data_IF_702561710049
#
_entry.id   IF_702561710049
#
_cell.length_a   1.000
_cell.length_b   1.000
_cell.length_c   1.000
_cell.angle_alpha   90.00
_cell.angle_beta   90.00
_cell.angle_gamma   90.00
#
_symmetry.space_group_name_H-M   'P 1'
#
loop_
_entity.id
_entity.type
_entity.pdbx_description
1 polymer ?
#
# COMPACT_ATOMS: atom_id res chain seq x y z
N UNK A 1 -9.55 29.78 -17.37
CA UNK A 1 -10.09 29.29 -16.31
C UNK A 1 -10.43 27.36 -16.59
N UNK A 2 -9.68 26.53 -16.28
CA UNK A 2 -9.24 25.33 -16.35
C UNK A 2 -11.08 24.56 -15.41
N UNK A 3 -11.84 24.09 -16.45
CA UNK A 3 -13.07 23.05 -16.07
C UNK A 3 -12.22 22.26 -14.79
N UNK A 4 -12.97 21.73 -13.60
CA UNK A 4 -12.90 20.76 -12.83
C UNK A 4 -12.97 19.64 -13.89
N UNK A 5 -12.60 18.42 -13.10
CA UNK A 5 -12.98 17.49 -13.80
C UNK A 5 -13.97 16.69 -13.75
N UNK A 6 -14.98 16.07 -13.82
CA UNK A 6 -16.40 15.86 -13.72
C UNK A 6 -16.26 14.93 -12.38
N UNK A 7 -17.17 15.09 -11.56
CA UNK A 7 -17.50 14.29 -10.49
C UNK A 7 -17.78 13.09 -10.60
N UNK A 8 -17.98 11.79 -10.12
CA UNK A 8 -18.28 11.00 -10.64
C UNK A 8 -18.36 10.28 -9.22
N UNK A 9 -19.68 9.46 -8.85
CA UNK A 9 -19.95 8.76 -7.92
C UNK A 9 -21.16 7.52 -8.49
N UNK A 10 -21.60 6.67 -7.33
CA UNK A 10 -22.81 6.10 -7.25
C UNK A 10 -24.21 6.41 -5.99
N UNK A 11 -25.10 6.10 -6.91
CA UNK A 11 -26.17 6.75 -6.27
C UNK A 11 -27.06 5.66 -6.07
N UNK A 12 -27.56 5.21 -4.64
CA UNK A 12 -28.44 4.54 -4.56
C UNK A 12 -30.03 5.11 -5.11
N UNK A 13 -30.27 4.12 -6.13
CA UNK A 13 -31.82 4.66 -6.62
C UNK A 13 -32.89 4.31 -6.31
N UNK A 14 -32.77 4.79 -4.66
CA UNK A 14 -34.18 4.60 -3.98
C UNK A 14 -34.01 6.17 -3.74
N UNK A 15 -32.78 6.87 -3.90
CA UNK A 15 -32.84 8.34 -3.38
C UNK A 15 -32.76 9.59 -4.84
N UNK A 16 -34.01 8.87 -6.54
CA UNK A 16 -33.56 8.95 -7.25
C UNK A 16 -34.56 10.22 -7.49
N UNK A 17 -35.76 9.80 -6.84
CA UNK A 17 -37.03 10.32 -6.62
C UNK A 17 -36.79 12.22 -6.24
N UNK A 18 -35.99 11.62 -4.94
CA UNK A 18 -35.46 13.08 -3.91
C UNK A 18 -34.63 13.83 -4.96
N UNK A 19 -33.68 13.25 -5.28
CA UNK A 19 -32.85 13.68 -5.87
C UNK A 19 -33.31 14.65 -7.25
N UNK A 20 -33.97 13.89 -7.80
CA UNK A 20 -34.95 15.07 -9.20
C UNK A 20 -35.86 16.20 -8.39
N UNK A 21 -36.53 15.64 -7.70
CA UNK A 21 -37.89 16.70 -7.01
C UNK A 21 -36.72 17.96 -6.10
N UNK A 22 -35.50 17.59 -6.14
CA UNK A 22 -34.81 18.92 -5.37
C UNK A 22 -34.43 19.63 -6.26
N UNK A 23 -33.54 19.06 -7.22
CA UNK A 23 -32.96 19.51 -8.25
C UNK A 23 -34.15 20.30 -9.27
N UNK A 24 -35.73 19.87 -9.21
CA UNK A 24 -36.60 20.63 -9.96
C UNK A 24 -37.11 22.11 -8.77
N UNK A 25 -36.93 21.77 -7.67
CA UNK A 25 -36.94 22.79 -6.74
C UNK A 25 -36.27 23.72 -7.03
N UNK A 26 -35.02 23.70 -7.21
CA UNK A 26 -33.62 24.67 -7.48
C UNK A 26 -33.72 25.20 -8.47
N UNK A 27 -34.59 25.24 -9.31
CA UNK A 27 -34.68 25.50 -11.14
C UNK A 27 -33.76 24.97 -12.05
N UNK A 28 -33.41 23.59 -12.33
CA UNK A 28 -32.90 23.19 -12.60
C UNK A 28 -33.50 22.32 -13.98
N UNK A 29 -33.58 23.09 -15.29
CA UNK A 29 -33.87 22.23 -16.43
C UNK A 29 -34.12 20.51 -16.85
N UNK A 30 -34.86 19.90 -16.62
CA UNK A 30 -34.77 18.55 -16.87
C UNK A 30 -35.20 17.55 -18.12
N UNK A 31 -34.39 17.06 -18.48
CA UNK A 31 -34.09 15.97 -19.99
C UNK A 31 -34.44 14.23 -19.35
N UNK A 32 -34.64 13.58 -20.41
CA UNK A 32 -34.27 12.69 -20.13
C UNK A 32 -33.76 11.34 -20.85
N UNK A 33 -32.09 11.93 -21.31
CA UNK A 33 -31.94 11.53 -22.60
C UNK A 33 -31.40 10.00 -22.46
N UNK A 34 -31.02 8.67 -23.62
CA UNK A 34 -31.01 7.31 -23.61
C UNK A 34 -29.97 7.16 -22.58
N UNK A 35 -30.77 5.97 -21.70
CA UNK A 35 -29.33 5.12 -20.73
C UNK A 35 -29.41 6.22 -19.40
N UNK A 36 -30.41 7.17 -19.23
CA UNK A 36 -30.63 7.91 -17.73
C UNK A 36 -31.58 7.48 -17.31
N UNK A 37 -31.72 7.75 -15.83
CA UNK A 37 -32.70 8.44 -15.45
C UNK A 37 -33.48 9.91 -15.13
N UNK A 38 -32.73 10.81 -15.78
CA UNK A 38 -32.51 12.31 -15.70
C UNK A 38 -31.00 12.69 -15.91
N UNK A 39 -31.16 13.44 -16.91
CA UNK A 39 -30.16 14.76 -16.98
C UNK A 39 -31.06 15.81 -16.33
N UNK A 40 -30.37 16.69 -15.39
CA UNK A 40 -30.59 18.00 -14.92
C UNK A 40 -29.72 19.08 -15.19
N UNK A 41 -29.84 20.23 -15.85
CA UNK A 41 -28.85 21.62 -16.02
C UNK A 41 -29.34 22.71 -15.39
N UNK A 42 -28.48 23.43 -15.23
CA UNK A 42 -28.52 25.04 -15.12
C UNK A 42 -27.21 25.80 -14.96
N UNK A 43 -27.18 27.24 -15.48
CA UNK A 43 -26.04 27.70 -15.67
C UNK A 43 -24.68 27.70 -14.91
N UNK A 44 -23.93 26.78 -15.42
CA UNK A 44 -22.79 26.33 -14.95
C UNK A 44 -22.92 24.98 -14.07
N UNK A 45 -23.90 24.39 -14.39
CA UNK A 45 -23.69 23.03 -13.81
C UNK A 45 -24.52 21.97 -14.45
N UNK A 46 -24.15 20.75 -14.21
CA UNK A 46 -24.99 19.88 -14.82
C UNK A 46 -24.52 18.73 -14.06
N UNK A 47 -25.76 17.80 -14.12
CA UNK A 47 -26.48 16.69 -12.99
C UNK A 47 -26.98 15.38 -13.45
N UNK A 48 -26.38 14.35 -14.09
CA UNK A 48 -26.89 13.79 -14.64
C UNK A 48 -26.97 12.16 -13.88
N UNK A 49 -27.71 11.70 -13.67
CA UNK A 49 -28.23 10.10 -13.27
C UNK A 49 -28.32 8.96 -14.00
N UNK A 50 -27.01 7.94 -14.33
CA UNK A 50 -27.71 6.99 -15.38
C UNK A 50 -28.87 6.13 -14.70
N UNK A 51 -29.30 5.01 -15.48
CA UNK A 51 -30.15 3.82 -14.89
C UNK A 51 -29.49 2.56 -14.54
N UNK A 52 -28.03 2.87 -14.55
CA UNK A 52 -26.80 2.13 -13.67
C UNK A 52 -26.32 2.68 -12.25
N UNK A 53 -26.90 3.94 -11.43
CA UNK A 53 -26.69 4.39 -11.19
C UNK A 53 -25.66 5.57 -10.80
N UNK A 54 -25.17 5.42 -11.58
CA UNK A 54 -23.66 6.22 -11.84
C UNK A 54 -24.16 7.91 -11.81
N UNK A 55 -23.71 8.17 -10.98
CA UNK A 55 -24.34 9.98 -11.00
C UNK A 55 -23.21 10.44 -11.24
N UNK A 56 -22.98 11.80 -12.05
CA UNK A 56 -22.35 12.65 -12.94
C UNK A 56 -22.30 13.91 -12.79
N UNK A 57 -21.54 14.78 -11.75
CA UNK A 57 -21.67 16.13 -11.69
C UNK A 57 -20.39 17.07 -11.96
N UNK A 58 -21.05 17.71 -13.13
CA UNK A 58 -20.20 18.69 -14.12
C UNK A 58 -20.70 19.96 -13.95
N UNK A 59 -19.11 21.11 -14.15
CA UNK A 59 -19.53 22.59 -14.11
C UNK A 59 -19.03 23.06 -13.69
N UNK A 60 -18.32 24.80 -13.70
CA UNK A 60 -18.11 25.08 -12.63
C UNK A 60 -18.33 25.53 -11.12
N UNK A 61 -19.49 25.33 -11.13
CA UNK A 61 -20.55 24.92 -9.57
C UNK A 61 -20.43 24.07 -9.64
N UNK A 62 -19.52 23.03 -9.48
CA UNK A 62 -20.04 21.57 -9.17
C UNK A 62 -19.44 21.31 -7.59
N UNK A 63 -18.41 22.22 -7.48
CA UNK A 63 -17.70 22.24 -6.14
C UNK A 63 -18.80 22.44 -4.76
N UNK A 64 -19.73 23.28 -4.74
CA UNK A 64 -20.41 24.12 -4.15
C UNK A 64 -21.34 23.19 -3.88
N UNK A 65 -22.47 22.84 -5.39
CA UNK A 65 -23.29 21.82 -4.93
C UNK A 65 -22.75 20.94 -4.34
N UNK A 66 -21.75 19.80 -4.55
CA UNK A 66 -21.30 18.50 -3.64
C UNK A 66 -21.30 19.09 -2.38
N UNK A 67 -21.06 20.08 -2.21
CA UNK A 67 -20.29 20.56 -0.46
C UNK A 67 -21.55 21.08 0.27
N UNK A 68 -22.12 21.56 -0.21
CA UNK A 68 -23.47 22.28 0.52
C UNK A 68 -25.31 21.64 -0.05
N UNK A 69 -25.09 20.63 -0.80
CA UNK A 69 -26.42 20.27 -1.39
C UNK A 69 -26.02 18.36 -1.65
N UNK A 70 -24.98 18.05 -2.49
CA UNK A 70 -25.45 16.89 -2.64
C UNK A 70 -24.95 15.27 -1.63
N UNK A 71 -23.74 16.52 -1.08
CA UNK A 71 -23.29 15.57 -0.15
C UNK A 71 -24.19 15.54 1.61
N UNK A 72 -24.69 16.64 2.17
CA UNK A 72 -25.46 16.41 3.04
C UNK A 72 -26.69 16.25 2.85
N UNK A 73 -27.28 16.19 1.86
CA UNK A 73 -28.93 16.32 1.42
C UNK A 73 -29.23 14.84 0.95
N UNK A 74 -27.78 14.12 0.53
CA UNK A 74 -28.83 12.94 -1.05
C UNK A 74 -27.27 11.79 -0.41
N UNK A 75 -26.12 12.25 -0.30
CA UNK A 75 -25.16 11.30 -0.21
C UNK A 75 -24.86 11.00 1.24
N UNK A 76 -25.21 11.92 2.12
CA UNK A 76 -25.48 12.00 3.45
C UNK A 76 -24.00 11.52 4.05
N UNK A 77 -23.12 12.30 3.45
CA UNK A 77 -21.82 11.99 3.47
C UNK A 77 -20.21 12.76 2.98
N UNK A 78 -19.74 13.56 3.73
CA UNK A 78 -19.05 14.75 2.89
C UNK A 78 -17.78 13.95 2.71
N UNK A 79 -17.51 12.94 2.20
CA UNK A 79 -15.96 12.06 1.67
C UNK A 79 -15.54 12.82 0.67
N UNK A 80 -16.25 13.88 -0.43
CA UNK A 80 -15.97 14.96 -1.05
C UNK A 80 -15.59 15.88 -1.26
N UNK A 81 -16.11 16.35 -0.43
CA UNK A 81 -15.62 18.00 0.22
C UNK A 81 -14.54 18.19 1.42
N UNK A 82 -15.14 17.32 2.43
CA UNK A 82 -13.82 16.65 3.34
C UNK A 82 -13.56 15.29 4.03
N UNK A 83 -12.78 15.11 2.55
CA UNK A 83 -12.23 13.68 2.17
C UNK A 83 -11.48 13.52 4.22
N UNK A 84 -10.86 14.60 4.13
CA UNK A 84 -10.09 13.95 5.60
C UNK A 84 -11.04 14.07 7.00
N UNK A 85 -12.51 15.08 6.72
CA UNK A 85 -13.42 13.99 7.76
C UNK A 85 -13.72 12.77 7.96
N UNK A 86 -13.78 11.96 7.22
CA UNK A 86 -14.12 10.39 7.18
C UNK A 86 -12.88 9.68 7.44
N UNK A 87 -11.73 10.05 7.42
CA UNK A 87 -10.24 9.59 7.75
C UNK A 87 -10.33 9.43 9.10
N UNK A 88 -9.59 8.36 9.48
CA UNK A 88 -9.42 8.20 11.17
C UNK A 88 -7.95 8.77 10.87
N UNK A 89 -7.71 10.03 12.04
CA UNK A 89 -6.49 10.61 11.99
C UNK A 89 -6.04 10.23 13.19
N UNK A 90 -6.13 9.08 13.82
CA UNK A 90 -5.69 8.42 15.07
C UNK A 90 -4.21 8.39 14.91
N UNK A 91 -3.50 8.75 15.58
CA UNK A 91 -2.13 7.82 15.46
C UNK A 91 -1.66 6.79 15.49
N UNK A 92 -1.05 6.11 14.55
CA UNK A 92 -0.74 5.58 14.84
C UNK A 92 0.38 4.39 13.49
N UNK A 93 0.96 3.09 14.06
CA UNK A 93 2.10 2.58 12.87
C UNK A 93 1.28 1.42 12.10
N UNK A 94 2.28 1.72 11.18
CA UNK A 94 1.61 0.80 9.87
C UNK A 94 3.02 0.07 9.43
N UNK A 95 2.57 -1.16 9.15
CA UNK A 95 3.75 -2.07 9.01
C UNK A 95 3.72 -2.64 7.65
N UNK A 96 4.74 -2.88 6.91
CA UNK A 96 4.86 -4.10 5.78
C UNK A 96 5.89 -4.50 5.09
N UNK A 97 6.32 -5.16 4.47
CA UNK A 97 7.30 -6.02 3.92
C UNK A 97 7.78 -5.55 2.87
N UNK A 98 8.68 -5.88 2.11
CA UNK A 98 8.71 -6.17 0.63
C UNK A 98 10.24 -7.80 0.56
N UNK A 99 10.27 -8.40 -0.49
CA UNK A 99 11.32 -8.98 -0.98
C UNK A 99 11.09 -10.82 -0.50
N UNK A 100 10.20 -10.49 0.63
CA UNK A 100 9.54 -11.96 0.69
C UNK A 100 9.17 -13.39 -0.62
N UNK A 101 8.86 -12.77 -1.70
CA UNK A 101 8.75 -13.51 -2.86
C UNK A 101 10.20 -13.59 -4.28
N UNK A 102 11.11 -12.81 -3.26
CA UNK A 102 11.97 -12.13 -4.51
C UNK A 102 13.65 -13.55 -3.80
N UNK A 103 13.93 -14.32 -5.02
CA UNK A 103 15.16 -15.10 -4.82
C UNK A 103 16.14 -14.72 -4.31
N UNK A 104 16.31 -13.74 -4.91
CA UNK A 104 17.81 -12.72 -5.14
C UNK A 104 17.18 -11.33 -4.06
N UNK A 105 18.50 -11.37 -2.97
CA UNK A 105 18.28 -9.96 -2.41
C UNK A 105 17.20 -10.05 -1.03
N UNK A 106 17.42 -9.05 0.18
CA UNK A 106 17.29 -9.13 1.23
C UNK A 106 15.57 -9.06 1.39
N UNK A 107 14.93 -9.87 3.06
CA UNK A 107 14.15 -9.41 3.18
C UNK A 107 14.13 -8.01 4.40
N UNK A 108 13.20 -6.70 3.64
CA UNK A 108 12.88 -5.95 4.38
C UNK A 108 11.79 -5.70 5.05
N UNK A 109 11.91 -5.45 6.32
CA UNK A 109 10.36 -5.30 7.05
C UNK A 109 10.44 -3.82 7.41
N UNK A 110 9.67 -2.98 7.35
CA UNK A 110 9.35 -1.66 7.60
C UNK A 110 8.49 -1.39 8.21
N UNK A 111 8.28 -0.04 9.44
CA UNK A 111 7.43 0.43 9.64
C UNK A 111 7.51 2.20 9.93
N UNK A 112 6.17 2.37 10.22
CA UNK A 112 6.10 4.54 9.73
C UNK A 112 5.26 4.73 10.99
N UNK A 113 5.28 5.15 11.81
CA UNK A 113 4.37 5.93 12.85
C UNK A 113 3.60 7.27 12.11
N UNK A 114 2.77 7.16 11.93
CA UNK A 114 2.20 8.27 11.64
C UNK A 114 1.36 9.53 12.70
N UNK A 115 0.99 10.55 12.78
CA UNK A 115 0.48 11.46 13.83
C UNK A 115 -0.41 12.47 12.85
N UNK A 116 -1.30 12.81 13.16
CA UNK A 116 -2.68 13.61 12.89
C UNK A 116 -1.95 14.37 11.76
N UNK A 117 -1.02 15.55 11.98
CA UNK A 117 -0.52 16.31 11.23
C UNK A 117 0.55 16.30 10.12
N UNK A 118 0.81 14.99 9.62
CA UNK A 118 1.43 14.14 9.05
C UNK A 118 0.39 13.27 7.78
N UNK A 119 -0.97 13.10 8.04
CA UNK A 119 -1.96 12.17 7.06
C UNK A 119 -1.95 13.36 5.69
N UNK A 120 -2.37 14.61 5.88
CA UNK A 120 -2.25 15.73 4.77
C UNK A 120 -1.25 15.51 4.01
N UNK A 121 -0.37 15.65 4.61
CA UNK A 121 1.03 15.90 3.60
C UNK A 121 1.39 14.44 3.14
N UNK A 122 1.16 13.39 3.57
CA UNK A 122 1.40 11.67 3.24
C UNK A 122 0.45 11.77 2.21
N UNK A 123 -0.68 12.19 2.27
CA UNK A 123 -2.01 12.08 0.98
C UNK A 123 -1.59 13.14 -0.31
N UNK A 124 -1.08 14.31 -0.02
CA UNK A 124 -0.30 15.12 -0.86
C UNK A 124 0.44 14.54 -1.42
N UNK A 125 1.81 13.72 -0.82
CA UNK A 125 2.73 13.04 -1.65
C UNK A 125 2.51 12.09 -2.37
N UNK A 126 1.00 11.43 -2.62
CA UNK A 126 0.11 10.52 -3.22
C UNK A 126 0.89 8.99 -2.97
N UNK A 127 0.84 9.02 -1.94
CA UNK A 127 1.59 7.57 -1.15
C UNK A 127 -0.02 6.56 -1.48
N UNK A 128 0.52 5.34 -1.97
CA UNK A 128 -0.25 4.86 -2.29
C UNK A 128 0.75 3.30 -2.42
N UNK A 129 -0.23 2.15 -2.82
CA UNK A 129 0.30 0.68 -2.92
C UNK A 129 1.98 0.54 -3.93
N UNK A 130 2.75 0.51 -3.40
CA UNK A 130 3.82 0.18 -3.96
C UNK A 130 4.01 -0.43 -4.97
N UNK A 131 3.26 -1.18 -5.29
CA UNK A 131 3.27 -2.53 -6.29
C UNK A 131 3.38 -1.91 -8.01
N UNK A 132 2.66 -0.58 -7.93
CA UNK A 132 2.99 -0.01 -9.62
C UNK A 132 3.38 1.37 -9.47
N UNK A 133 4.24 0.88 -8.79
CA UNK A 133 5.45 2.41 -8.73
C UNK A 133 6.85 2.57 -9.25
N UNK A 134 7.43 3.04 -9.91
CA UNK A 134 8.59 2.81 -10.80
C UNK A 134 9.67 2.77 -9.62
N UNK A 135 10.93 2.12 -10.00
CA UNK A 135 12.07 2.01 -8.77
C UNK A 135 12.10 3.85 -8.65
N UNK A 136 12.22 4.55 -9.26
CA UNK A 136 12.45 6.03 -9.30
C UNK A 136 11.90 6.69 -8.38
N UNK A 137 10.52 6.49 -9.11
CA UNK A 137 9.38 7.10 -7.55
C UNK A 137 9.40 6.69 -6.67
N UNK A 138 9.45 5.37 -5.93
CA UNK A 138 9.57 4.78 -4.72
C UNK A 138 10.69 5.45 -4.28
N UNK A 139 12.26 5.54 -4.66
CA UNK A 139 13.13 6.61 -3.66
C UNK A 139 12.92 7.48 -3.63
N UNK A 140 12.63 8.16 -4.37
CA UNK A 140 11.59 9.86 -4.37
C UNK A 140 10.54 9.55 -2.92
N UNK A 141 9.64 9.13 -3.38
CA UNK A 141 8.85 9.40 -2.05
C UNK A 141 9.21 8.30 -0.94
N UNK A 142 10.23 7.37 -0.46
CA UNK A 142 10.66 7.07 0.84
C UNK A 142 11.51 8.36 1.15
N UNK A 143 12.38 8.82 0.24
CA UNK A 143 13.15 9.67 1.12
C UNK A 143 12.23 11.29 1.50
N UNK A 144 11.08 11.29 1.01
CA UNK A 144 10.57 12.58 1.76
C UNK A 144 9.37 11.79 3.01
N UNK A 145 9.23 10.63 2.78
CA UNK A 145 8.28 9.45 3.84
C UNK A 145 9.52 9.71 5.12
N UNK A 146 10.89 9.48 4.96
CA UNK A 146 11.75 9.64 6.26
C UNK A 146 12.18 10.98 6.92
N UNK A 147 11.41 11.89 5.42
CA UNK A 147 11.96 13.54 6.45
C UNK A 147 10.45 13.33 6.96
N UNK A 148 9.46 13.16 6.87
CA UNK A 148 7.81 13.51 7.73
C UNK A 148 7.90 12.77 8.83
N UNK A 149 8.60 11.33 8.48
CA UNK A 149 7.67 10.43 9.57
C UNK A 149 8.65 9.98 10.51
N UNK A 150 8.54 9.34 11.61
CA UNK A 150 9.06 8.24 11.99
C UNK A 150 8.96 7.09 11.42
N UNK A 151 10.18 6.20 11.39
CA UNK A 151 10.06 4.89 10.53
C UNK A 151 11.06 4.39 11.40
N UNK A 152 11.56 2.43 11.21
CA UNK A 152 12.22 1.41 11.17
C UNK A 152 12.16 0.98 10.47
N UNK A 153 13.34 0.00 10.10
CA UNK A 153 13.69 -0.76 8.83
C UNK A 153 14.66 -1.99 9.28
N UNK A 154 13.82 -3.11 9.52
CA UNK A 154 14.58 -4.08 9.67
C UNK A 154 14.86 -4.87 8.26
N UNK A 155 15.79 -4.68 8.23
CA UNK A 155 16.94 -5.16 6.76
C UNK A 155 17.61 -6.75 6.74
N UNK A 156 16.94 -7.72 6.67
CA UNK A 156 17.54 -9.38 6.37
C UNK A 156 18.28 -9.55 5.04
N UNK A 157 19.47 -9.21 5.12
CA UNK A 157 20.76 -9.76 3.81
C UNK A 157 20.47 -11.62 3.63
N UNK A 158 20.64 -12.01 2.40
CA UNK A 158 20.37 -13.09 2.09
C UNK A 158 21.37 -14.28 3.01
N UNK A 159 22.80 -14.04 3.15
CA UNK A 159 23.61 -14.78 3.84
C UNK A 159 22.66 -14.99 5.91
N UNK A 160 22.28 -13.78 6.22
CA UNK A 160 21.77 -13.80 7.98
C UNK A 160 20.70 -14.17 7.40
N UNK A 161 19.68 -14.07 6.57
CA UNK A 161 18.13 -14.62 6.28
C UNK A 161 18.39 -15.92 6.16
N UNK A 162 19.35 -16.76 5.12
CA UNK A 162 19.73 -17.94 5.58
C UNK A 162 19.85 -19.09 6.66
N UNK A 163 20.91 -18.12 7.51
CA UNK A 163 21.26 -18.57 8.87
C UNK A 163 19.88 -18.89 9.88
N UNK A 164 19.06 -17.58 9.83
CA UNK A 164 17.91 -17.78 10.90
C UNK A 164 17.00 -18.39 10.58
N UNK A 165 16.41 -18.59 8.98
CA UNK A 165 15.80 -19.02 8.78
C UNK A 165 15.73 -20.59 9.06
N UNK A 166 16.75 -21.12 9.56
CA UNK A 166 16.68 -22.42 9.66
C UNK A 166 16.46 -23.08 11.45
N UNK A 167 16.23 -21.97 12.15
CA UNK A 167 15.97 -21.64 13.18
C UNK A 167 14.05 -21.56 13.13
N UNK A 168 13.49 -20.69 12.34
CA UNK A 168 12.46 -20.36 12.21
C UNK A 168 11.55 -21.20 11.15
N UNK A 169 12.33 -21.83 10.50
CA UNK A 169 11.95 -23.25 9.77
C UNK A 169 10.36 -22.84 8.60
N UNK A 170 10.10 -21.72 8.91
CA UNK A 170 8.42 -20.87 8.37
C UNK A 170 8.68 -19.45 8.24
N UNK A 171 9.03 -18.89 7.00
CA UNK A 171 8.62 -17.82 6.49
C UNK A 171 7.94 -16.60 7.38
N UNK A 172 6.41 -17.36 7.39
CA UNK A 172 5.66 -16.41 8.67
C UNK A 172 6.35 -15.92 9.35
N UNK A 173 6.88 -17.35 10.35
CA UNK A 173 7.18 -17.02 11.49
C UNK A 173 8.43 -16.43 11.82
N UNK A 174 9.22 -16.20 10.45
CA UNK A 174 10.49 -14.93 10.32
C UNK A 174 9.66 -13.39 10.30
N UNK A 175 8.87 -13.64 9.45
CA UNK A 175 8.21 -12.13 9.42
C UNK A 175 7.34 -12.03 10.18
N UNK A 176 7.08 -12.45 11.59
CA UNK A 176 5.88 -12.18 12.38
C UNK A 176 7.08 -11.12 13.62
N UNK A 177 8.28 -12.45 13.79
CA UNK A 177 9.02 -11.60 14.23
C UNK A 177 10.41 -10.42 13.87
N UNK A 178 10.31 -10.14 12.86
CA UNK A 178 10.41 -8.92 11.94
C UNK A 178 9.24 -7.82 11.90
N UNK A 179 8.56 -8.32 12.07
CA UNK A 179 6.81 -7.18 12.12
C UNK A 179 7.35 -6.77 14.02
N UNK A 180 7.46 -8.08 14.44
CA UNK A 180 7.30 -7.61 15.98
C UNK A 180 8.58 -6.56 16.08
N UNK A 181 9.54 -6.96 15.83
CA UNK A 181 10.86 -6.08 16.18
C UNK A 181 11.21 -4.90 16.01
N UNK A 182 9.97 -4.45 14.67
CA UNK A 182 9.92 -3.20 13.98
C UNK A 182 8.57 -2.60 14.80
N UNK A 183 7.93 -2.78 15.38
CA UNK A 183 6.83 -2.37 16.02
C UNK A 183 7.48 -2.38 17.57
N UNK A 184 8.56 -3.01 17.96
CA UNK A 184 9.02 -2.87 19.49
C UNK A 184 9.70 -1.27 19.18
N UNK A 185 10.49 -1.04 17.98
CA UNK A 185 11.53 -0.22 17.90
C UNK A 185 10.76 1.17 17.88
N UNK A 186 9.41 1.52 17.17
CA UNK A 186 8.40 2.68 16.98
C UNK A 186 8.08 3.04 17.99
N UNK A 187 7.25 1.44 18.93
CA UNK A 187 6.81 1.79 20.46
C UNK A 187 8.05 3.14 21.38
N UNK A 188 8.87 2.23 21.17
CA UNK A 188 9.94 2.94 21.82
C UNK A 188 10.27 4.56 22.44
N UNK A 189 10.61 4.71 20.61
CA UNK A 189 10.18 6.07 20.01
C UNK A 189 9.30 7.08 20.24
N UNK A 190 7.92 6.18 20.17
CA UNK A 190 6.67 6.71 19.53
C UNK A 190 5.78 6.94 20.44
N UNK A 191 5.70 6.31 21.91
CA UNK A 191 4.84 5.45 23.02
C UNK A 191 3.57 5.07 22.31
N UNK A 192 3.17 4.69 20.66
CA UNK A 192 2.12 4.66 20.42
C UNK A 192 2.13 3.13 20.05
N UNK A 193 0.58 2.61 20.79
CA UNK A 193 0.71 1.20 20.96
C UNK A 193 -0.48 1.24 19.93
N UNK A 194 -1.05 1.60 18.81
CA UNK A 194 -2.15 1.52 18.03
C UNK A 194 -1.12 1.21 16.32
N UNK A 195 -1.34 -0.13 16.51
CA UNK A 195 -0.73 -0.82 14.90
C UNK A 195 -1.54 -1.76 14.31
N UNK A 196 -1.31 -1.22 13.02
CA UNK A 196 -2.16 -1.52 12.04
C UNK A 196 -0.70 -2.53 10.79
N UNK A 197 -1.12 -3.93 10.71
CA UNK A 197 -0.75 -4.86 9.36
C UNK A 197 -1.14 -5.54 8.52
N UNK A 198 -0.48 -5.51 7.27
CA UNK A 198 -0.93 -6.31 6.44
C UNK A 198 -0.96 -7.79 6.99
N UNK A 199 -2.35 -8.65 6.68
CA UNK A 199 -2.25 -10.10 7.20
C UNK A 199 -1.34 -10.72 6.13
N UNK A 200 -0.35 -11.04 6.58
CA UNK A 200 0.22 -11.79 5.71
C UNK A 200 0.41 -13.71 6.29
N UNK A 201 -0.39 -13.90 7.83
CA UNK A 201 -0.65 -15.09 7.77
C UNK A 201 -1.57 -14.94 8.47
N UNK A 202 -2.00 -16.44 9.37
CA UNK A 202 -3.38 -16.71 10.32
C UNK A 202 -2.78 -15.48 11.34
N UNK A 203 -3.61 -14.75 12.44
CA UNK A 203 -3.51 -13.75 13.00
C UNK A 203 -2.72 -14.18 14.20
N UNK A 204 -2.52 -15.20 14.88
CA UNK A 204 -1.77 -16.13 15.83
C UNK A 204 -0.48 -15.60 15.91
N UNK A 205 -0.06 -15.70 14.45
CA UNK A 205 1.14 -15.67 14.28
C UNK A 205 1.95 -14.25 14.77
N UNK A 206 1.56 -13.26 14.33
CA UNK A 206 1.74 -12.07 15.01
C UNK A 206 1.67 -11.94 16.43
N UNK A 207 0.45 -12.01 16.55
CA UNK A 207 0.29 -11.87 18.47
C UNK A 207 1.35 -12.71 18.76
N UNK A 208 1.65 -13.93 19.06
CA UNK A 208 2.37 -14.98 18.93
C UNK A 208 4.07 -14.00 19.18
N UNK A 209 4.54 -13.55 18.04
CA UNK A 209 5.84 -12.94 18.15
C UNK A 209 5.37 -11.80 19.12
N UNK A 210 4.61 -10.63 18.85
CA UNK A 210 4.51 -9.76 19.98
C UNK A 210 4.61 -9.97 21.50
N UNK A 211 3.76 -10.73 21.97
CA UNK A 211 4.02 -11.50 22.67
C UNK A 211 5.29 -11.91 23.76
N UNK A 212 6.21 -12.62 22.78
CA UNK A 212 7.38 -13.00 23.10
C UNK A 212 8.33 -11.88 22.85
N UNK A 213 7.62 -10.89 22.57
CA UNK A 213 8.63 -9.42 23.35
C UNK A 213 8.14 -8.57 24.36
N UNK A 214 7.17 -9.30 25.29
CA UNK A 214 6.32 -8.44 26.03
C UNK A 214 5.80 -7.16 25.74
N UNK A 215 5.02 -6.73 24.04
CA UNK A 215 4.20 -5.82 23.79
C UNK A 215 2.65 -6.47 23.78
N UNK A 216 2.50 -5.24 24.44
CA UNK A 216 0.79 -5.23 24.44
C UNK A 216 0.65 -3.74 23.73
N UNK A 217 -0.39 -4.20 22.73
CA UNK A 217 -0.47 -3.27 21.70
C UNK A 217 -1.90 -3.78 21.25
N UNK A 218 -2.84 -2.41 20.93
CA UNK A 218 -3.74 -2.37 19.76
C UNK A 218 -3.75 -3.00 18.47
N UNK A 219 -3.55 -4.13 18.17
CA UNK A 219 -2.71 -4.37 16.50
C UNK A 219 -4.07 -4.69 15.63
N UNK A 220 -4.16 -4.59 14.68
CA UNK A 220 -5.65 -4.55 13.64
C UNK A 220 -4.70 -5.06 12.46
N UNK A 221 -5.37 -6.86 12.24
CA UNK A 221 -4.99 -7.24 10.96
C UNK A 221 -5.88 -7.36 10.05
N UNK A 222 -5.76 -6.79 8.96
CA UNK A 222 -6.25 -6.54 7.74
C UNK A 222 -5.65 -6.78 6.71
N UNK A 223 -6.79 -7.92 5.35
CA UNK A 223 -6.56 -7.48 4.33
C UNK A 223 -6.58 -6.21 3.69
N UNK A 224 -5.97 -6.17 2.71
CA UNK A 224 -5.46 -4.37 1.94
C UNK A 224 -5.50 -3.75 2.87
N UNK A 225 -4.82 -3.58 3.85
CA UNK A 225 -4.12 -2.75 4.96
C UNK A 225 -3.35 -1.52 4.03
N UNK A 226 -2.90 -2.18 2.78
CA UNK A 226 -2.75 -0.45 1.89
C UNK A 226 -3.53 0.47 1.87
N UNK A 227 -4.34 0.58 1.89
CA UNK A 227 -5.50 1.34 1.71
C UNK A 227 -5.29 2.08 3.23
N UNK A 228 -4.35 2.16 3.61
CA UNK A 228 -3.90 2.60 5.15
C UNK A 228 -2.64 3.42 4.82
N UNK A 229 -2.77 4.90 4.75
CA UNK A 229 -1.77 5.66 4.70
C UNK A 229 -0.48 5.40 5.43
N UNK A 230 -0.28 5.06 6.67
CA UNK A 230 1.20 4.63 7.50
C UNK A 230 1.45 3.15 6.78
N UNK A 231 0.66 2.24 6.71
CA UNK A 231 0.80 0.80 5.51
C UNK A 231 1.34 1.18 4.80
N UNK A 232 0.98 2.14 3.57
CA UNK A 232 1.44 2.44 2.64
C UNK A 232 2.96 2.90 2.37
N UNK A 233 3.12 3.78 3.37
CA UNK A 233 4.49 4.74 3.54
C UNK A 233 5.08 3.22 4.09
N UNK A 234 5.04 2.22 5.11
CA UNK A 234 5.95 1.58 5.40
C UNK A 234 6.23 0.42 4.02
N UNK A 235 5.25 0.13 3.05
CA UNK A 235 5.29 -0.53 1.98
C UNK A 235 6.53 0.12 1.53
N UNK A 236 6.19 1.39 0.78
CA UNK A 236 6.96 2.31 -0.18
C UNK A 236 8.62 2.07 0.45
N UNK A 237 8.59 2.25 1.78
CA UNK A 237 10.32 2.24 2.55
C UNK A 237 10.47 1.21 2.45
N UNK A 238 9.72 -0.41 2.74
CA UNK A 238 10.28 -1.64 2.98
C UNK A 238 10.50 -2.37 1.23
N UNK A 239 9.72 -1.77 0.52
CA UNK A 239 10.14 -1.55 -1.21
C UNK A 239 11.71 -1.11 -1.36
N UNK A 240 11.91 0.18 -0.51
CA UNK A 240 13.18 0.98 -1.26
C UNK A 240 14.32 0.15 -0.97
N UNK A 241 14.08 -0.14 0.26
CA UNK A 241 15.26 -1.03 1.13
C UNK A 241 15.51 -2.38 0.33
N UNK A 242 14.49 -2.62 0.01
CA UNK A 242 14.84 -3.93 -1.22
C UNK A 242 15.02 -3.79 -2.06
N UNK A 243 15.11 -2.77 -2.93
CA UNK A 243 15.52 -2.37 -3.86
C UNK A 243 17.10 -1.93 -3.99
N UNK A 244 17.20 -1.29 -2.72
CA UNK A 244 19.16 -0.92 -2.74
C UNK A 244 19.66 -1.95 -2.02
N UNK A 245 19.06 -2.66 -1.37
CA UNK A 245 20.05 -4.23 -1.11
C UNK A 245 19.90 -5.04 -2.59
N UNK A 246 19.45 -5.03 -3.12
CA UNK A 246 19.40 -5.86 -4.56
C UNK A 246 20.18 -5.53 -5.49
N UNK A 247 20.21 -4.10 -5.78
CA UNK A 247 21.47 -3.00 -6.57
C UNK A 247 23.00 -3.38 -6.23
N UNK A 248 22.90 -3.54 -4.61
CA UNK A 248 23.90 -3.57 -3.85
C UNK A 248 25.05 -4.76 -4.17
N UNK A 249 24.02 -5.94 -4.30
CA UNK A 249 24.32 -7.39 -4.43
C UNK A 249 24.80 -7.47 -5.95
N UNK A 250 23.73 -6.90 -7.06
CA UNK A 250 23.81 -6.29 -8.47
C UNK A 250 25.37 -5.86 -9.02
N UNK A 251 25.60 -5.08 -7.79
CA UNK A 251 27.08 -4.19 -8.21
C UNK A 251 27.90 -4.83 -7.61
N UNK A 252 28.10 -5.89 -6.50
CA UNK A 252 29.33 -6.58 -6.31
C UNK A 252 29.89 -7.65 -6.65
N UNK A 253 28.71 -8.35 -7.72
CA UNK A 253 28.93 -9.26 -8.63
C UNK A 253 28.97 -9.16 -9.97
N UNK A 254 28.54 -7.68 -10.32
CA UNK A 254 29.07 -7.51 -11.53
C UNK A 254 27.28 -8.44 -12.74
N UNK A 255 26.65 -8.54 -12.04
CA UNK A 255 25.67 -9.07 -12.71
C UNK A 255 23.97 -8.58 -12.26
N UNK A 256 23.49 -8.25 -13.35
CA UNK A 256 22.13 -7.44 -12.69
C UNK A 256 21.18 -8.66 -12.35
N UNK A 257 20.99 -8.58 -10.84
CA UNK A 257 19.99 -9.43 -10.37
C UNK A 257 18.35 -9.43 -10.78
N UNK A 258 17.61 -10.15 -11.20
CA UNK A 258 16.13 -9.39 -11.35
C UNK A 258 15.49 -9.76 -10.15
N UNK A 259 14.12 -9.12 -10.03
CA UNK A 259 13.23 -9.09 -8.83
C UNK A 259 12.57 -10.68 -9.23
N UNK A 260 11.93 -11.17 -8.06
CA UNK A 260 10.84 -12.20 -7.46
C UNK A 260 11.72 -13.98 -8.57
N UNK A 261 11.30 -14.63 -8.98
CA UNK A 261 11.72 -15.84 -8.83
C UNK A 261 11.28 -16.62 -9.85
N UNK A 262 11.33 -16.21 -11.44
CA UNK A 262 10.79 -16.59 -12.89
C UNK A 262 11.91 -17.11 -13.56
N UNK A 263 12.12 -17.34 -14.77
CA UNK A 263 13.07 -18.28 -15.91
C UNK A 263 14.15 -16.76 -16.01
N UNK A 264 13.50 -15.55 -16.13
CA UNK A 264 14.60 -14.90 -15.99
C UNK A 264 15.60 -15.00 -14.88
N UNK A 265 15.24 -14.63 -13.18
CA UNK A 265 15.94 -15.22 -11.93
C UNK A 265 17.19 -16.32 -12.77
N UNK A 266 16.26 -17.65 -12.94
CA UNK A 266 16.77 -18.57 -12.79
C UNK A 266 18.17 -18.23 -14.08
N UNK A 267 17.59 -17.48 -14.88
CA UNK A 267 19.06 -17.18 -16.10
C UNK A 267 19.81 -17.06 -15.60
N UNK A 268 19.61 -15.50 -14.96
CA UNK A 268 20.87 -15.01 -13.58
C UNK A 268 21.55 -15.88 -12.49
N UNK A 269 20.51 -16.56 -12.04
CA UNK A 269 21.07 -17.43 -11.10
C UNK A 269 22.79 -18.33 -11.74
N UNK A 270 21.72 -18.46 -12.97
CA UNK A 270 23.09 -19.88 -13.60
C UNK A 270 24.34 -19.41 -14.32
N UNK A 271 23.84 -17.66 -14.77
CA UNK A 271 24.95 -16.86 -14.89
C UNK A 271 26.40 -16.91 -13.38
N UNK A 272 25.39 -16.49 -12.12
CA UNK A 272 26.41 -16.26 -11.13
C UNK A 272 27.06 -17.40 -10.68
N UNK A 273 26.51 -19.07 -10.90
CA UNK A 273 26.98 -19.89 -10.69
C UNK A 273 28.23 -20.43 -11.90
N UNK A 274 27.67 -19.82 -12.64
CA UNK A 274 29.16 -19.82 -14.28
C UNK A 274 30.08 -19.11 -13.46
N UNK A 275 29.56 -17.49 -13.08
CA UNK A 275 31.07 -16.67 -12.98
C UNK A 275 31.54 -16.74 -11.23
N UNK A 276 31.07 -17.13 -10.18
CA UNK A 276 31.36 -16.96 -9.33
C UNK A 276 31.05 -18.22 -8.46
N UNK A 277 30.32 -19.52 -8.69
CA UNK A 277 30.35 -20.54 -7.95
C UNK A 277 29.61 -20.46 -6.58
N UNK A 278 29.09 -21.95 -6.97
CA UNK A 278 27.83 -22.19 -5.96
C UNK A 278 28.13 -21.47 -4.09
N UNK A 279 28.82 -21.23 -4.16
CA UNK A 279 28.79 -20.75 -2.73
C UNK A 279 28.38 -19.25 -2.54
N UNK A 280 28.77 -18.64 -3.74
CA UNK A 280 28.82 -17.23 -3.57
C UNK A 280 26.81 -16.48 -4.37
N UNK A 281 26.66 -17.60 -4.86
CA UNK A 281 25.21 -17.84 -5.23
C UNK A 281 24.30 -17.84 -3.63
N UNK A 282 24.61 -19.19 -3.56
CA UNK A 282 24.45 -19.34 -1.90
C UNK A 282 23.66 -18.02 -0.65
N UNK A 283 25.27 -16.98 -0.54
CA UNK A 283 25.21 -15.79 -0.23
C UNK A 283 24.33 -14.70 -0.39
N UNK A 284 23.88 -14.53 -1.36
CA UNK A 284 22.94 -13.73 -2.25
C UNK A 284 21.71 -14.14 -2.32
N UNK A 285 21.13 -15.54 -2.44
CA UNK A 285 19.88 -15.89 -2.48
C UNK A 285 19.29 -16.74 -0.95
N UNK A 286 17.85 -16.80 -0.92
CA UNK A 286 17.10 -17.40 -0.44
C UNK A 286 17.39 -18.63 -0.51
N UNK A 287 18.18 -19.75 0.23
CA UNK A 287 18.71 -20.86 -0.29
C UNK A 287 16.96 -22.14 -0.44
N UNK A 288 15.75 -21.62 0.29
CA UNK A 288 14.93 -22.59 0.71
C UNK A 288 13.96 -22.44 -0.71
N UNK A 289 14.02 -21.80 -1.41
CA UNK A 289 13.49 -21.55 -2.60
C UNK A 289 13.53 -22.28 -3.81
N UNK A 290 12.76 -23.21 -4.19
CA UNK A 290 12.86 -24.37 -5.39
C UNK A 290 13.69 -23.48 -6.47
N UNK A 291 13.84 -22.51 -6.45
CA UNK A 291 14.42 -22.02 -7.54
C UNK A 291 16.36 -22.04 -7.72
N UNK A 292 16.43 -22.05 -6.37
CA UNK A 292 17.88 -22.81 -5.98
C UNK A 292 18.16 -23.76 -6.75
N UNK A 293 17.06 -25.20 -6.59
CA UNK A 293 17.25 -26.47 -6.80
C UNK A 293 17.31 -26.48 -8.69
N UNK A 294 16.59 -25.70 -9.09
CA UNK A 294 16.43 -25.20 -10.64
C UNK A 294 18.00 -24.77 -11.08
N UNK A 295 18.61 -24.21 -10.67
CA UNK A 295 19.68 -23.36 -11.32
C UNK A 295 20.78 -24.23 -10.90
N UNK A 296 20.54 -25.57 -9.79
CA UNK A 296 21.83 -26.25 -9.22
C UNK A 296 21.09 -27.66 -10.20
N UNK A 297 20.27 -28.17 -11.00
CA UNK A 297 20.01 -29.12 -11.74
C UNK A 297 19.71 -29.84 -10.74
N UNK A 298 18.73 -29.46 -9.79
CA UNK A 298 18.34 -30.53 -8.61
C UNK A 298 17.17 -31.20 -8.75
N UNK A 299 16.35 -30.74 -9.65
CA UNK A 299 14.95 -30.87 -10.04
C UNK A 299 14.56 -32.11 -10.56
N UNK A 300 14.45 -33.19 -9.90
CA UNK A 300 13.72 -34.30 -10.51
C UNK A 300 14.51 -35.61 -10.01
N UNK A 301 15.57 -35.32 -9.00
CA UNK A 301 15.61 -36.90 -7.93
C UNK A 301 15.27 -36.52 -6.64
#
# INVERSE_FOLDING_TARGET
>A
MSSLPPFVTTLDLKLAEKLLKDLQQQGFSITIPAYTRFSASKKGLTCTLYTSGKLVVQGKEQAHFIEFYLEPEILESFGFSHPTTKIDLTPHIGIDESGKGDFFGPLCIAGVYIQANQFSKLQALGVKDSKTLSDKTIRQLASQIKNLCLYHIVKINPAKYNEIYQDFKNLNHLLAWGHATTIEQLILQSGCQTVIVDQFADEKVVLLALKRKKLDVNLTQRHRAEDDLAVAAASILARQAFIDGLEQLSKEIQIPLPKGSSSATQKAGKEVLRKWGEERLRSICKQHFKTLDAILGKVGK
#
